data_IF_180634597751
#
_entry.id   IF_180634597751
#
_cell.length_a   1.000
_cell.length_b   1.000
_cell.length_c   1.000
_cell.angle_alpha   90.00
_cell.angle_beta   90.00
_cell.angle_gamma   90.00
#
_symmetry.space_group_name_H-M   'P 1'
#
loop_
_entity.id
_entity.type
_entity.pdbx_description
1 polymer ?
#
# COMPACT_ATOMS: atom_id res chain seq x y z
N UNK A 1 -1.55 47.14 33.42
CA UNK A 1 -1.85 46.11 33.40
C UNK A 1 -1.46 44.76 32.11
N UNK A 2 0.11 44.66 31.93
CA UNK A 2 0.18 43.85 30.96
C UNK A 2 -0.31 42.44 30.33
N UNK A 3 -1.31 42.06 29.59
CA UNK A 3 -1.33 40.46 30.02
C UNK A 3 -0.48 39.87 29.34
N UNK A 4 0.41 38.84 30.40
CA UNK A 4 1.67 37.81 29.62
C UNK A 4 0.71 36.93 29.07
N UNK A 5 0.96 36.98 27.35
CA UNK A 5 0.32 35.90 26.68
C UNK A 5 1.20 34.67 27.10
N UNK A 6 0.54 33.71 27.98
CA UNK A 6 0.57 32.77 28.33
C UNK A 6 1.21 31.55 26.93
N UNK A 7 2.43 31.28 26.15
CA UNK A 7 2.72 30.52 25.04
C UNK A 7 2.47 28.88 25.54
N UNK A 8 1.14 28.56 25.26
CA UNK A 8 0.25 27.25 25.54
C UNK A 8 2.15 26.45 24.72
N UNK A 9 2.45 26.05 25.85
CA UNK A 9 3.27 24.52 25.17
C UNK A 9 3.02 23.66 24.18
N UNK A 10 3.59 24.04 23.11
CA UNK A 10 2.91 23.07 21.67
C UNK A 10 3.55 21.82 21.95
N UNK A 11 2.90 20.79 21.61
CA UNK A 11 3.16 19.25 21.78
C UNK A 11 4.39 19.40 21.27
N UNK A 12 5.89 18.60 22.00
CA UNK A 12 6.91 18.52 21.38
C UNK A 12 6.77 17.15 20.71
N UNK A 13 5.68 16.52 20.37
CA UNK A 13 5.40 15.05 20.04
C UNK A 13 4.34 15.61 19.19
N UNK A 14 4.23 15.39 17.85
CA UNK A 14 3.09 15.67 16.58
C UNK A 14 3.08 14.44 16.18
N UNK A 15 1.60 13.67 16.24
CA UNK A 15 1.09 12.64 15.86
C UNK A 15 1.65 12.17 13.97
N UNK A 16 0.97 13.89 13.50
CA UNK A 16 1.59 14.09 11.86
C UNK A 16 2.82 13.93 11.50
N UNK A 17 4.06 13.65 12.69
CA UNK A 17 5.41 13.08 11.86
C UNK A 17 5.67 11.72 12.08
N UNK A 18 4.30 11.15 12.92
CA UNK A 18 4.61 9.36 12.54
C UNK A 18 3.53 9.13 11.77
N UNK A 19 2.38 9.48 11.96
CA UNK A 19 0.68 8.61 11.20
C UNK A 19 0.50 9.14 10.08
N UNK A 20 0.80 8.78 9.05
CA UNK A 20 0.40 8.90 7.76
C UNK A 20 -1.60 9.47 7.54
N UNK A 21 -1.59 10.93 7.13
CA UNK A 21 -2.97 11.20 6.56
C UNK A 21 -3.94 10.25 5.96
N UNK A 22 -3.23 9.51 4.93
CA UNK A 22 -4.24 8.83 4.07
C UNK A 22 -4.40 7.81 4.42
N UNK A 23 -6.14 8.02 4.38
CA UNK A 23 -6.68 6.56 4.61
C UNK A 23 -6.47 4.96 3.65
N UNK A 24 -6.79 5.70 2.27
CA UNK A 24 -6.71 4.48 1.87
C UNK A 24 -5.03 3.73 1.48
N UNK A 25 -3.81 4.52 1.80
CA UNK A 25 -2.90 3.87 2.29
C UNK A 25 -2.55 2.75 3.18
N UNK A 26 -3.44 2.88 3.97
CA UNK A 26 -3.34 2.09 5.29
C UNK A 26 -4.21 0.46 5.14
N UNK A 27 -5.28 0.79 4.23
CA UNK A 27 -5.67 -1.19 3.52
C UNK A 27 -4.52 -1.62 2.40
N UNK A 28 -3.98 -0.48 2.00
CA UNK A 28 -2.48 -1.07 0.92
C UNK A 28 -1.81 -1.90 1.69
N UNK A 29 -1.42 -1.56 3.03
CA UNK A 29 -0.39 -2.39 3.68
C UNK A 29 -1.17 -3.56 4.57
N UNK A 30 -2.28 -3.19 4.93
CA UNK A 30 -3.62 -4.15 5.88
C UNK A 30 -3.90 -5.24 5.39
N UNK A 31 -4.60 -4.67 4.10
CA UNK A 31 -5.44 -5.75 3.18
C UNK A 31 -4.15 -7.03 2.56
N UNK A 32 -3.61 -6.52 1.86
CA UNK A 32 -2.41 -8.02 1.85
C UNK A 32 -1.88 -8.93 2.41
N UNK A 33 -1.41 -8.02 3.56
CA UNK A 33 -0.58 -8.78 4.86
C UNK A 33 -2.22 -9.85 5.22
N UNK A 34 -3.13 -9.63 5.49
CA UNK A 34 -4.67 -10.60 5.73
C UNK A 34 -4.84 -11.50 5.35
N UNK A 35 -4.58 -11.08 3.26
CA UNK A 35 -5.12 -11.72 2.66
C UNK A 35 -3.89 -13.04 2.25
N UNK A 36 -2.82 -13.03 2.61
CA UNK A 36 -1.18 -13.48 3.07
C UNK A 36 -1.59 -14.57 3.66
N UNK A 37 -2.05 -13.92 5.27
CA UNK A 37 -2.27 -14.82 6.52
C UNK A 37 -3.93 -15.87 6.20
N UNK A 38 -4.66 -15.22 5.51
CA UNK A 38 -6.00 -15.55 5.36
C UNK A 38 -5.79 -17.01 4.35
N UNK A 39 -4.36 -16.95 3.15
CA UNK A 39 -4.33 -17.73 2.85
C UNK A 39 -3.30 -19.08 2.81
N UNK A 40 -2.40 -18.43 3.71
CA UNK A 40 -1.20 -19.65 4.03
C UNK A 40 -2.22 -20.50 5.92
N UNK A 41 -3.31 -19.54 6.16
CA UNK A 41 -4.02 -20.65 7.34
C UNK A 41 -3.41 -20.80 8.77
N UNK A 42 -2.41 -19.84 9.05
CA UNK A 42 -1.63 -19.91 9.86
C UNK A 42 -1.00 -18.53 10.51
N UNK A 43 -1.19 -18.50 11.85
CA UNK A 43 -0.89 -17.13 12.77
C UNK A 43 0.49 -17.48 13.31
N UNK A 44 1.24 -17.20 13.55
CA UNK A 44 2.42 -17.10 14.01
C UNK A 44 3.79 -16.35 14.42
N UNK A 45 4.59 -16.16 15.52
CA UNK A 45 5.25 -15.22 15.67
C UNK A 45 6.26 -14.56 14.27
N UNK A 46 6.67 -15.75 13.61
CA UNK A 46 6.85 -15.15 12.09
C UNK A 46 6.31 -14.18 11.25
N UNK A 47 5.06 -14.59 11.31
CA UNK A 47 4.04 -13.84 10.83
C UNK A 47 3.81 -12.05 11.21
N UNK A 48 3.95 -12.49 12.62
CA UNK A 48 3.92 -10.90 13.35
C UNK A 48 5.06 -10.17 13.01
N UNK A 49 6.37 -10.72 13.18
CA UNK A 49 7.50 -10.29 12.56
C UNK A 49 7.18 -9.63 11.52
N UNK A 50 6.44 -10.42 10.39
CA UNK A 50 6.40 -9.96 8.96
C UNK A 50 5.69 -8.53 9.03
N UNK A 51 4.50 -8.40 9.57
CA UNK A 51 3.35 -7.06 9.93
C UNK A 51 4.67 -6.29 10.65
N UNK A 52 5.52 -6.36 12.14
CA UNK A 52 6.03 -5.38 12.45
C UNK A 52 6.81 -4.45 11.22
N UNK A 53 7.70 -5.18 10.78
CA UNK A 53 8.60 -5.10 9.44
C UNK A 53 8.04 -4.30 9.05
N UNK A 54 7.56 -5.24 7.55
CA UNK A 54 6.13 -4.09 7.17
C UNK A 54 5.68 -2.49 7.40
N UNK A 55 5.23 -2.48 8.74
CA UNK A 55 4.40 -1.30 9.13
C UNK A 55 5.65 -0.39 9.77
N UNK A 56 6.72 -1.18 9.93
CA UNK A 56 8.26 -0.08 10.09
C UNK A 56 8.62 0.48 9.17
N UNK A 57 8.48 -0.34 7.99
CA UNK A 57 8.68 0.55 6.89
C UNK A 57 7.65 1.53 6.15
N UNK A 58 6.48 0.98 6.03
CA UNK A 58 5.15 1.55 5.88
C UNK A 58 5.63 3.35 6.87
N UNK A 59 5.41 3.12 7.62
CA UNK A 59 5.88 4.44 8.39
C UNK A 59 6.86 5.20 8.31
N UNK A 60 7.81 4.82 7.94
CA UNK A 60 9.28 5.69 7.69
C UNK A 60 9.08 6.33 6.78
N UNK A 61 8.06 6.42 5.95
CA UNK A 61 7.75 7.25 4.42
C UNK A 61 7.77 8.66 5.20
N UNK A 62 6.83 8.78 6.30
CA UNK A 62 6.13 9.93 6.85
C UNK A 62 7.50 10.72 7.87
N UNK A 63 8.58 10.51 8.65
CA UNK A 63 9.61 11.17 9.33
C UNK A 63 10.66 11.38 7.97
N UNK A 64 10.04 10.28 6.61
CA UNK A 64 11.44 10.27 5.89
C UNK A 64 11.23 11.91 4.87
N UNK A 65 10.35 11.87 4.76
CA UNK A 65 9.29 13.18 4.11
C UNK A 65 9.76 14.67 4.93
N UNK A 66 9.91 14.09 6.29
CA UNK A 66 9.37 15.32 7.48
C UNK A 66 11.09 16.18 7.31
N UNK A 67 11.58 15.13 7.63
CA UNK A 67 13.39 14.76 7.35
C UNK A 67 13.48 15.78 5.62
N UNK A 68 13.34 15.41 5.05
CA UNK A 68 13.65 15.80 3.52
C UNK A 68 13.41 17.14 3.67
N UNK A 69 12.02 17.79 3.87
CA UNK A 69 11.92 19.03 3.76
C UNK A 69 12.75 19.81 4.92
N UNK A 70 12.76 19.28 6.49
CA UNK A 70 13.28 20.51 7.33
C UNK A 70 15.07 20.54 6.84
N UNK A 71 16.06 19.40 5.97
CA UNK A 71 17.25 19.70 5.72
C UNK A 71 17.45 20.92 3.97
N UNK A 72 15.83 20.37 3.34
CA UNK A 72 15.88 21.32 2.10
C UNK A 72 15.30 23.02 2.34
N UNK A 73 15.01 23.05 3.94
CA UNK A 73 14.45 24.65 4.46
C UNK A 73 13.29 24.55 3.68
N UNK A 74 12.45 23.60 3.36
CA UNK A 74 10.99 23.28 2.85
C UNK A 74 10.34 23.07 4.09
N UNK A 75 10.46 22.92 5.20
CA UNK A 75 10.00 22.50 6.65
C UNK A 75 11.24 22.75 7.87
N UNK A 76 10.01 22.71 8.79
CA UNK A 76 10.64 22.98 10.28
C UNK A 76 11.62 22.56 10.63
N UNK A 77 12.46 23.16 10.88
CA UNK A 77 14.42 22.40 11.15
C UNK A 77 14.27 21.88 12.85
N UNK A 78 13.20 22.27 13.61
CA UNK A 78 13.08 21.85 14.89
C UNK A 78 12.48 20.40 14.71
N UNK A 79 11.74 20.16 13.81
CA UNK A 79 11.26 18.65 13.39
C UNK A 79 12.18 17.70 13.31
N UNK A 80 13.14 18.08 12.39
CA UNK A 80 14.32 17.57 11.49
C UNK A 80 14.98 15.82 12.82
N UNK A 81 15.54 16.75 14.02
CA UNK A 81 15.95 15.70 14.95
C UNK A 81 15.10 14.50 15.60
N UNK A 82 13.78 15.08 15.76
CA UNK A 82 12.50 14.14 16.08
C UNK A 82 12.48 12.68 15.17
N UNK A 83 12.01 13.56 13.74
CA UNK A 83 11.85 12.45 12.42
C UNK A 83 13.41 11.76 12.41
N UNK A 84 14.24 12.50 12.52
CA UNK A 84 15.68 11.09 12.84
C UNK A 84 15.48 10.24 14.01
N UNK A 85 15.29 10.30 15.13
CA UNK A 85 15.26 9.27 15.81
C UNK A 85 14.16 8.49 15.24
N UNK A 86 12.73 9.07 15.12
CA UNK A 86 11.39 8.28 14.85
C UNK A 86 12.09 6.81 13.73
N UNK A 87 12.65 7.63 12.97
CA UNK A 87 13.56 6.86 11.57
C UNK A 87 14.49 5.51 11.97
N UNK A 88 15.41 6.05 12.83
CA UNK A 88 16.44 5.33 13.65
C UNK A 88 15.41 3.91 14.42
N UNK A 89 14.24 4.50 15.15
CA UNK A 89 13.19 3.52 15.77
C UNK A 89 12.77 2.48 14.46
N UNK A 90 12.61 2.97 13.90
CA UNK A 90 11.40 2.20 12.91
C UNK A 90 12.90 1.18 12.24
N UNK A 91 14.01 2.02 11.45
CA UNK A 91 14.68 0.91 10.81
C UNK A 91 15.26 -0.50 11.94
N UNK A 92 15.52 0.08 12.90
CA UNK A 92 16.15 -1.29 14.03
C UNK A 92 14.87 -1.81 13.80
N UNK A 93 13.36 -1.59 14.30
CA UNK A 93 12.18 -2.52 14.67
C UNK A 93 12.21 -3.64 13.48
N UNK A 94 12.48 -3.21 12.10
CA UNK A 94 12.60 -3.64 10.47
C UNK A 94 13.57 -4.54 10.24
N UNK A 95 14.65 -4.23 10.86
CA UNK A 95 16.33 -4.95 10.60
C UNK A 95 15.85 -6.17 12.09
N UNK A 96 15.45 -5.78 13.12
CA UNK A 96 15.42 -6.75 14.28
C UNK A 96 14.14 -8.06 14.21
N UNK A 97 13.01 -7.44 13.34
CA UNK A 97 11.95 -8.25 12.85
C UNK A 97 12.51 -9.21 11.71
N UNK A 98 13.64 -8.96 10.90
CA UNK A 98 14.17 -9.47 9.73
C UNK A 98 15.43 -10.34 10.05
N UNK A 99 16.02 -10.18 11.11
CA UNK A 99 16.92 -10.76 11.74
C UNK A 99 15.91 -12.08 12.36
N UNK A 100 15.05 -11.79 13.31
CA UNK A 100 13.93 -12.63 13.67
C UNK A 100 13.68 -13.79 12.82
N UNK A 101 13.20 -13.00 11.71
CA UNK A 101 12.77 -14.13 11.19
C UNK A 101 14.09 -15.48 10.50
N UNK A 102 15.12 -14.65 10.10
CA UNK A 102 16.12 -15.62 9.83
C UNK A 102 16.59 -16.37 10.90
N UNK A 103 16.35 -16.04 12.28
CA UNK A 103 16.73 -16.96 13.16
C UNK A 103 15.32 -17.81 13.57
N UNK A 104 14.23 -17.63 12.94
CA UNK A 104 13.06 -19.12 13.09
C UNK A 104 13.55 -20.02 11.82
N UNK A 105 14.33 -19.62 10.76
CA UNK A 105 14.50 -20.60 9.97
C UNK A 105 13.99 -20.07 8.44
N UNK A 106 13.48 -19.10 8.08
CA UNK A 106 12.59 -18.51 7.30
C UNK A 106 13.72 -17.36 6.37
N UNK A 107 14.83 -18.38 5.96
CA UNK A 107 15.57 -17.44 5.12
C UNK A 107 15.24 -16.88 3.47
N UNK A 108 14.21 -18.24 3.33
CA UNK A 108 13.84 -17.66 1.93
C UNK A 108 12.88 -16.24 1.83
N UNK A 109 12.78 -15.87 3.06
CA UNK A 109 12.46 -14.20 2.95
C UNK A 109 13.01 -13.37 2.11
N UNK A 110 14.23 -13.65 1.95
CA UNK A 110 14.87 -13.06 1.38
C UNK A 110 15.53 -12.54 -0.33
N UNK A 111 14.36 -13.48 -0.76
CA UNK A 111 14.18 -13.44 -2.40
C UNK A 111 13.14 -12.57 -2.33
N UNK A 112 12.09 -12.07 -1.61
CA UNK A 112 11.81 -10.59 -1.58
C UNK A 112 12.43 -9.69 -1.84
N UNK A 113 13.48 -9.38 -1.41
CA UNK A 113 14.74 -8.01 -1.23
C UNK A 113 14.93 -7.97 -3.27
N UNK A 114 14.75 -8.68 -4.34
CA UNK A 114 14.96 -8.14 -5.29
C UNK A 114 13.60 -7.68 -6.09
N UNK A 115 12.27 -7.85 -5.53
CA UNK A 115 11.13 -6.71 -6.29
C UNK A 115 11.25 -5.98 -5.13
N UNK A 116 11.28 -5.75 -3.76
CA UNK A 116 11.42 -4.92 -2.98
C UNK A 116 12.90 -3.45 -3.87
N UNK A 117 13.94 -4.36 -4.02
CA UNK A 117 14.77 -3.32 -4.58
C UNK A 117 14.10 -2.62 -6.20
N UNK A 118 13.65 -3.47 -6.95
CA UNK A 118 12.86 -3.10 -8.13
C UNK A 118 11.76 -2.08 -7.85
N UNK A 119 11.18 -2.18 -6.90
CA UNK A 119 10.22 -1.32 -6.31
C UNK A 119 10.94 -0.05 -5.43
N UNK A 120 11.73 -0.25 -5.14
CA UNK A 120 12.84 1.05 -4.51
C UNK A 120 13.25 2.15 -5.68
N UNK A 121 13.72 1.33 -6.61
CA UNK A 121 14.35 2.06 -7.74
C UNK A 121 13.26 2.45 -8.53
N UNK A 122 12.21 1.73 -9.32
CA UNK A 122 11.19 2.51 -9.73
C UNK A 122 10.78 3.77 -9.16
N UNK A 123 10.27 3.61 -7.57
CA UNK A 123 10.24 4.83 -6.82
C UNK A 123 11.15 5.76 -7.24
N UNK A 124 12.44 5.59 -6.95
CA UNK A 124 13.46 6.85 -7.04
C UNK A 124 13.13 7.68 -8.38
N UNK A 125 13.52 6.58 -9.24
CA UNK A 125 12.65 6.74 -10.79
C UNK A 125 12.00 7.40 -11.06
N UNK A 126 10.53 7.03 -10.62
CA UNK A 126 8.97 7.89 -10.91
C UNK A 126 9.02 9.82 -10.04
N UNK A 127 10.20 9.67 -8.81
CA UNK A 127 10.54 10.43 -8.09
C UNK A 127 11.46 11.80 -9.19
N UNK A 128 11.88 11.27 -9.96
CA UNK A 128 12.89 12.25 -10.84
C UNK A 128 12.49 13.04 -11.79
N UNK A 129 10.77 12.53 -12.60
CA UNK A 129 10.15 13.13 -13.36
C UNK A 129 9.67 14.50 -13.33
N UNK A 130 10.05 15.68 -14.35
CA UNK A 130 9.94 16.72 -14.48
C UNK A 130 8.04 17.06 -14.36
N UNK A 131 6.94 15.93 -14.60
CA UNK A 131 6.00 16.13 -14.70
C UNK A 131 5.43 16.12 -13.27
N UNK A 132 4.89 16.60 -12.13
CA UNK A 132 4.44 17.12 -11.11
C UNK A 132 3.23 15.79 -10.99
N UNK A 133 2.10 15.70 -11.74
CA UNK A 133 1.38 15.18 -12.33
C UNK A 133 1.67 13.45 -12.41
N UNK A 134 2.27 13.28 -13.15
CA UNK A 134 2.82 12.27 -13.38
C UNK A 134 3.76 11.39 -12.65
N UNK A 135 4.66 11.94 -12.30
CA UNK A 135 5.74 11.90 -10.92
C UNK A 135 4.66 11.59 -9.65
N UNK A 136 3.56 11.96 -9.05
CA UNK A 136 2.76 11.70 -8.26
C UNK A 136 1.97 10.41 -8.15
N UNK A 137 1.78 10.24 -9.54
CA UNK A 137 1.00 9.37 -10.21
C UNK A 137 1.65 7.52 -10.21
N UNK A 138 3.03 7.52 -10.95
CA UNK A 138 4.12 6.70 -10.54
C UNK A 138 4.43 6.42 -9.34
N UNK A 139 4.47 7.55 -8.29
CA UNK A 139 4.77 7.22 -7.40
C UNK A 139 4.23 6.50 -6.09
N UNK A 140 2.68 6.83 -6.52
CA UNK A 140 1.38 6.21 -5.68
C UNK A 140 1.30 5.14 -6.39
N UNK A 141 1.37 4.21 -7.91
CA UNK A 141 1.32 3.19 -8.40
C UNK A 141 1.99 2.66 -7.96
N UNK A 142 3.66 2.45 -7.73
CA UNK A 142 5.06 1.67 -7.05
C UNK A 142 4.61 1.85 -6.16
N UNK A 143 4.05 2.91 -4.99
CA UNK A 143 4.16 2.77 -3.73
C UNK A 143 2.81 1.65 -3.60
N UNK A 144 1.84 1.41 -4.39
CA UNK A 144 0.62 0.86 -3.99
C UNK A 144 1.26 -1.15 -4.44
N UNK A 145 1.78 -1.21 -5.65
CA UNK A 145 2.53 -2.29 -5.31
C UNK A 145 3.17 -3.27 -4.62
N UNK A 146 4.14 -2.18 -3.91
CA UNK A 146 5.12 -2.20 -2.78
C UNK A 146 4.73 -2.70 -1.83
N UNK A 147 3.49 -2.04 -1.40
CA UNK A 147 3.09 -2.40 -0.20
C UNK A 147 2.07 -4.08 -0.76
N UNK A 148 1.93 -4.13 -1.54
CA UNK A 148 1.34 -5.68 -2.03
C UNK A 148 2.10 -6.82 -1.24
N UNK A 149 3.72 -6.18 -1.60
CA UNK A 149 4.68 -7.24 -1.12
C UNK A 149 4.59 -8.10 0.34
N UNK A 150 3.57 -7.40 1.40
CA UNK A 150 3.11 -7.94 2.57
C UNK A 150 2.46 -9.31 2.25
N UNK A 151 2.02 -9.39 1.38
CA UNK A 151 0.97 -10.83 0.73
C UNK A 151 1.71 -11.93 0.93
N UNK A 152 3.02 -11.98 -0.18
CA UNK A 152 4.09 -12.94 -0.24
C UNK A 152 4.67 -13.35 1.11
N UNK A 153 5.33 -11.60 1.34
CA UNK A 153 6.20 -12.17 2.97
C UNK A 153 5.56 -13.11 4.02
N UNK A 154 4.20 -12.68 4.28
CA UNK A 154 3.43 -13.68 4.88
C UNK A 154 3.49 -14.84 5.15
N UNK A 155 2.77 -14.89 3.76
CA UNK A 155 3.19 -16.18 3.33
C UNK A 155 4.08 -17.60 3.61
N UNK A 156 5.22 -16.44 2.96
CA UNK A 156 6.76 -17.27 3.12
C UNK A 156 6.99 -17.70 4.73
N UNK A 157 6.33 -16.37 5.27
CA UNK A 157 6.99 -16.51 6.81
C UNK A 157 6.00 -17.74 7.43
N UNK A 158 4.94 -17.77 6.76
CA UNK A 158 3.78 -19.03 7.42
C UNK A 158 4.71 -20.13 7.47
N UNK A 159 5.27 -20.71 5.82
CA UNK A 159 5.55 -21.65 5.04
C UNK A 159 7.03 -22.12 5.16
N UNK A 160 7.81 -20.94 5.35
CA UNK A 160 8.93 -21.49 5.27
C UNK A 160 9.80 -21.09 4.34
N UNK A 161 8.71 -21.21 3.12
CA UNK A 161 9.39 -21.25 1.51
C UNK A 161 8.65 -20.58 0.71
N UNK A 162 9.06 -20.29 -0.50
CA UNK A 162 8.25 -19.64 -1.51
C UNK A 162 7.60 -20.73 -2.21
N UNK A 163 6.14 -19.88 -2.34
CA UNK A 163 5.38 -21.20 -3.29
C UNK A 163 4.97 -20.37 -4.27
N UNK A 164 4.33 -21.14 -5.85
CA UNK A 164 3.69 -20.07 -6.95
C UNK A 164 2.82 -19.54 -6.52
N UNK A 165 1.61 -19.87 -5.58
CA UNK A 165 1.01 -19.15 -4.61
C UNK A 165 0.91 -17.69 -4.16
N UNK A 166 1.71 -17.53 -3.62
CA UNK A 166 2.59 -16.44 -3.27
C UNK A 166 2.79 -15.05 -3.69
N UNK A 167 3.59 -15.58 -5.35
CA UNK A 167 3.69 -14.50 -6.15
C UNK A 167 2.35 -14.61 -7.21
N UNK A 168 1.14 -15.88 -7.15
CA UNK A 168 0.24 -15.44 -7.50
C UNK A 168 -0.56 -14.61 -6.63
N UNK A 169 -0.92 -14.07 -5.25
CA UNK A 169 -1.66 -13.35 -4.61
C UNK A 169 -1.08 -12.31 -4.32
N UNK A 170 0.34 -12.19 -4.40
CA UNK A 170 1.47 -10.76 -4.54
C UNK A 170 0.63 -9.74 -6.15
N UNK A 171 0.47 -10.56 -7.10
CA UNK A 171 0.42 -9.79 -8.42
C UNK A 171 -1.69 -9.63 -8.31
N UNK A 172 -2.35 -10.42 -7.44
CA UNK A 172 -3.61 -9.87 -7.15
C UNK A 172 -3.57 -9.09 -6.48
N UNK A 173 -3.26 -8.88 -5.46
CA UNK A 173 -2.90 -7.66 -4.70
C UNK A 173 -2.59 -6.51 -4.91
N UNK A 174 -1.06 -6.48 -5.62
CA UNK A 174 -0.67 -5.31 -6.46
C UNK A 174 -1.57 -4.89 -7.60
N UNK A 175 -2.50 -5.55 -8.26
CA UNK A 175 -2.91 -5.18 -8.92
C UNK A 175 -4.76 -4.48 -8.80
N UNK A 176 -5.08 -5.26 -7.96
CA UNK A 176 -5.97 -4.45 -6.94
C UNK A 176 -5.42 -2.86 -6.50
N UNK A 177 -4.89 -2.78 -5.90
CA UNK A 177 -4.03 -1.87 -5.27
C UNK A 177 -4.05 -0.81 -6.18
N UNK A 178 -3.06 -1.13 -7.65
CA UNK A 178 -3.26 -0.14 -8.10
C UNK A 178 -4.52 0.35 -9.15
N UNK A 179 -5.45 -0.72 -9.16
CA UNK A 179 -6.76 -0.42 -9.41
C UNK A 179 -7.39 1.12 -8.93
N UNK A 180 -7.60 0.26 -7.44
CA UNK A 180 -7.83 1.60 -6.16
C UNK A 180 -7.38 3.04 -6.39
N UNK A 181 -6.21 2.70 -6.80
CA UNK A 181 -5.31 4.60 -7.03
C UNK A 181 -5.78 5.31 -8.29
N UNK A 182 -6.24 4.49 -9.17
CA UNK A 182 -6.64 4.73 -10.78
C UNK A 182 -8.23 5.31 -10.05
N UNK A 183 -8.77 4.55 -9.64
CA UNK A 183 -10.30 4.58 -8.94
C UNK A 183 -10.51 5.96 -8.12
N UNK A 184 -10.00 5.83 -7.37
CA UNK A 184 -9.88 6.80 -6.56
C UNK A 184 -9.06 8.49 -6.55
N UNK A 185 -8.41 8.36 -7.86
CA UNK A 185 -7.65 9.89 -8.64
C UNK A 185 -9.41 10.21 -9.34
N UNK A 186 -9.01 9.38 -10.16
CA UNK A 186 -10.45 9.52 -11.04
C UNK A 186 -11.87 10.61 -10.01
N UNK A 187 -12.30 9.67 -9.54
CA UNK A 187 -13.24 10.19 -8.66
C UNK A 187 -13.05 11.61 -7.54
N UNK A 188 -11.87 11.80 -6.91
CA UNK A 188 -11.13 13.11 -6.41
C UNK A 188 -11.31 13.88 -7.69
N UNK A 189 -10.72 13.70 -9.29
CA UNK A 189 -10.75 14.70 -10.47
C UNK A 189 -12.25 15.19 -10.56
N UNK A 190 -12.91 14.17 -10.33
CA UNK A 190 -14.56 14.36 -10.85
C UNK A 190 -15.25 15.16 -9.69
N UNK A 191 -14.97 15.05 -8.53
CA UNK A 191 -14.94 16.02 -7.19
C UNK A 191 -14.92 17.27 -7.51
N UNK A 192 -13.07 17.92 -8.32
CA UNK A 192 -12.68 19.18 -8.64
C UNK A 192 -12.79 19.35 -9.94
N UNK A 193 -14.07 18.59 -10.75
CA UNK A 193 -14.23 19.17 -12.31
C UNK A 193 -12.70 19.34 -12.81
N UNK A 194 -11.83 18.48 -12.50
CA UNK A 194 -10.56 18.28 -12.97
C UNK A 194 -10.63 17.22 -14.22
N UNK A 195 -9.81 17.45 -15.67
CA UNK A 195 -10.06 15.92 -16.42
C UNK A 195 -9.07 15.03 -16.18
N UNK A 196 -9.69 14.38 -15.39
CA UNK A 196 -9.12 12.91 -15.01
C UNK A 196 -9.25 11.90 -15.81
N UNK A 197 -7.73 11.15 -16.31
CA UNK A 197 -7.84 10.19 -17.37
C UNK A 197 -8.75 8.80 -17.23
N UNK A 198 -10.21 9.03 -17.23
CA UNK A 198 -10.95 7.76 -17.53
C UNK A 198 -10.64 6.74 -17.87
N UNK A 199 -9.89 6.59 -19.22
CA UNK A 199 -9.61 5.78 -19.74
C UNK A 199 -8.60 5.00 -18.77
N UNK A 200 -7.37 4.89 -17.69
CA UNK A 200 -6.46 4.27 -17.24
C UNK A 200 -7.05 3.60 -16.49
N UNK A 201 -8.34 4.27 -15.63
CA UNK A 201 -8.86 2.93 -14.87
C UNK A 201 -9.95 1.87 -15.99
N UNK A 202 -10.63 2.07 -16.81
CA UNK A 202 -10.85 1.26 -17.27
C UNK A 202 -9.58 0.42 -18.08
N UNK A 203 -8.50 0.63 -18.71
CA UNK A 203 -8.08 0.20 -19.48
C UNK A 203 -7.10 -0.63 -18.34
N UNK A 204 -6.41 -0.34 -17.29
CA UNK A 204 -5.99 -1.37 -16.09
C UNK A 204 -6.81 -2.11 -15.83
N UNK A 205 -8.50 -1.87 -15.45
CA UNK A 205 -9.37 -2.77 -14.85
C UNK A 205 -9.84 -3.79 -16.16
N UNK A 206 -9.37 -3.53 -17.34
CA UNK A 206 -9.91 -4.22 -18.41
C UNK A 206 -8.64 -5.92 -18.71
N UNK A 207 -7.35 -4.55 -18.47
CA UNK A 207 -5.88 -5.77 -18.48
C UNK A 207 -6.11 -6.60 -16.84
N UNK A 208 -6.84 -6.23 -16.13
CA UNK A 208 -7.21 -6.83 -14.74
C UNK A 208 -7.18 -8.07 -14.87
N UNK A 209 -9.30 -7.19 -15.54
CA UNK A 209 -9.59 -8.64 -15.80
C UNK A 209 -8.89 -9.86 -16.57
N UNK A 210 -8.35 -10.01 -17.67
CA UNK A 210 -8.08 -10.37 -18.82
C UNK A 210 -6.66 -11.36 -18.31
N UNK A 211 -5.63 -10.98 -17.57
CA UNK A 211 -4.90 -11.24 -17.26
C UNK A 211 -5.03 -12.37 -15.57
N UNK A 212 -6.06 -11.97 -14.91
CA UNK A 212 -6.66 -13.04 -14.07
C UNK A 212 -7.30 -14.29 -14.60
N UNK A 213 -7.99 -13.77 -15.69
CA UNK A 213 -8.74 -15.22 -16.33
C UNK A 213 -8.00 -15.95 -16.75
N UNK A 214 -6.36 -15.39 -17.96
CA UNK A 214 -5.54 -16.07 -18.43
C UNK A 214 -5.37 -16.91 -17.16
N UNK A 215 -4.50 -16.24 -15.80
CA UNK A 215 -4.06 -17.00 -14.59
C UNK A 215 -4.79 -17.70 -14.62
N UNK A 216 -6.05 -17.91 -14.37
CA UNK A 216 -6.85 -18.89 -13.79
C UNK A 216 -6.74 -20.06 -14.86
N UNK A 217 -7.32 -19.48 -16.06
CA UNK A 217 -6.92 -20.74 -17.16
C UNK A 217 -5.49 -21.55 -17.26
N UNK A 218 -4.78 -20.74 -17.04
CA UNK A 218 -2.86 -21.52 -16.55
C UNK A 218 -3.07 -21.75 -14.95
N UNK A 219 -4.02 -22.18 -14.09
CA UNK A 219 -3.96 -22.63 -13.07
C UNK A 219 -3.19 -22.06 -12.09
N UNK A 220 -2.41 -20.79 -12.42
CA UNK A 220 -2.10 -20.03 -11.60
C UNK A 220 -2.83 -19.17 -10.56
N UNK A 221 -3.93 -19.35 -10.58
CA UNK A 221 -4.95 -18.15 -10.26
C UNK A 221 -6.47 -19.29 -9.75
N UNK A 222 -7.15 -19.44 -8.24
CA UNK A 222 -8.58 -19.99 -8.56
C UNK A 222 -9.57 -19.12 -8.97
N UNK A 223 -10.27 -19.66 -9.76
CA UNK A 223 -11.71 -19.06 -10.77
C UNK A 223 -11.96 -17.76 -9.82
N UNK A 224 -12.31 -18.50 -8.68
CA UNK A 224 -13.01 -17.68 -7.91
C UNK A 224 -12.53 -16.10 -7.63
N UNK A 225 -11.01 -15.87 -7.85
CA UNK A 225 -11.00 -14.90 -7.81
C UNK A 225 -10.51 -13.80 -8.96
N UNK A 226 -11.80 -14.05 -10.59
CA UNK A 226 -11.41 -13.37 -10.88
C UNK A 226 -13.00 -12.51 -10.72
N UNK A 227 -13.61 -12.58 -9.56
CA UNK A 227 -14.30 -11.99 -9.61
C UNK A 227 -14.94 -10.69 -8.94
N UNK A 228 -13.52 -10.52 -7.99
CA UNK A 228 -13.56 -8.89 -7.73
C UNK A 228 -12.96 -7.72 -8.86
N UNK A 229 -11.97 -8.36 -9.84
CA UNK A 229 -11.98 -7.48 -11.26
C UNK A 229 -12.59 -7.87 -11.97
N UNK A 230 -13.61 -8.10 -12.33
CA UNK A 230 -15.22 -8.02 -12.78
C UNK A 230 -15.95 -7.17 -12.02
N UNK A 231 -16.03 -6.82 -10.91
CA UNK A 231 -16.54 -5.64 -10.38
C UNK A 231 -15.81 -4.64 -10.07
N UNK A 232 -13.93 -4.51 -10.14
CA UNK A 232 -13.30 -3.84 -10.47
C UNK A 232 -13.98 -2.68 -12.10
N UNK A 233 -13.61 -3.81 -13.11
CA UNK A 233 -14.38 -2.94 -14.37
C UNK A 233 -15.57 -2.71 -14.74
N UNK A 234 -16.94 -3.39 -14.23
CA UNK A 234 -17.94 -2.86 -13.96
C UNK A 234 -18.06 -1.61 -13.15
N UNK A 235 -17.16 -1.56 -12.00
CA UNK A 235 -16.80 0.07 -11.47
C UNK A 235 -16.27 1.07 -12.25
N UNK A 236 -15.34 0.49 -12.95
CA UNK A 236 -14.87 1.09 -14.00
C UNK A 236 -15.57 1.71 -15.32
N UNK A 237 -16.47 0.85 -15.45
CA UNK A 237 -17.43 1.19 -16.70
C UNK A 237 -18.28 2.46 -16.26
N UNK A 238 -18.64 1.80 -14.73
CA UNK A 238 -19.67 2.94 -14.16
C UNK A 238 -19.03 4.29 -13.94
N UNK A 239 -18.09 4.11 -13.86
CA UNK A 239 -17.61 5.68 -13.54
C UNK A 239 -17.05 6.62 -14.94
N UNK A 240 -16.46 5.75 -16.29
CA UNK A 240 -16.36 5.94 -17.32
C UNK A 240 -17.26 6.83 -18.16
N UNK A 241 -18.16 6.72 -18.27
CA UNK A 241 -19.94 7.16 -18.75
C UNK A 241 -19.41 8.61 -18.37
N UNK A 242 -19.86 8.76 -16.53
CA UNK A 242 -20.56 9.93 -16.62
C UNK A 242 -19.31 10.45 -15.03
N UNK A 243 -19.24 11.49 -14.75
CA UNK A 243 -18.91 12.25 -13.85
C UNK A 243 -19.62 12.07 -12.33
N UNK A 244 -19.14 11.10 -11.70
CA UNK A 244 -19.29 11.07 -10.23
C UNK A 244 -18.36 11.30 -9.01
N UNK A 245 -18.74 13.23 -8.64
CA UNK A 245 -17.92 13.31 -7.67
C UNK A 245 -18.43 13.19 -6.58
N UNK A 246 -17.57 12.93 -5.33
CA UNK A 246 -17.60 12.16 -3.94
C UNK A 246 -18.30 12.98 -3.21
N UNK A 247 -19.40 13.02 -2.45
CA UNK A 247 -20.23 13.96 -1.97
C UNK A 247 -19.77 13.98 -0.15
N UNK A 248 -18.99 12.93 0.24
CA UNK A 248 -18.09 13.28 1.23
C UNK A 248 -17.12 12.44 1.55
N UNK A 249 -15.69 13.19 1.46
CA UNK A 249 -14.45 12.47 1.30
C UNK A 249 -13.99 11.36 2.36
N UNK A 250 -14.24 11.22 3.39
CA UNK A 250 -13.49 10.91 4.08
C UNK A 250 -14.82 9.25 4.48
N UNK A 251 -15.96 9.29 4.37
CA UNK A 251 -16.96 8.41 4.09
C UNK A 251 -16.59 7.47 3.15
N UNK A 252 -16.25 8.22 1.84
CA UNK A 252 -15.52 7.46 0.70
C UNK A 252 -13.79 6.75 0.53
N UNK A 253 -13.42 7.33 1.64
CA UNK A 253 -11.90 7.11 2.27
C UNK A 253 -12.42 5.06 2.83
N UNK A 254 -13.49 5.46 4.03
CA UNK A 254 -13.71 4.14 4.87
C UNK A 254 -14.54 3.09 3.60
N UNK A 255 -15.30 3.84 2.69
CA UNK A 255 -16.47 2.71 1.67
C UNK A 255 -15.01 2.04 0.78
N UNK A 256 -14.15 2.88 0.24
CA UNK A 256 -12.85 1.96 -0.25
C UNK A 256 -12.07 1.13 0.46
N UNK A 257 -11.83 1.15 1.74
CA UNK A 257 -11.17 0.43 2.97
C UNK A 257 -11.97 -0.31 2.78
N UNK A 258 -13.45 -0.77 3.04
CA UNK A 258 -14.55 -1.68 3.04
C UNK A 258 -14.15 -2.48 1.58
N UNK A 259 -14.36 -2.14 0.28
CA UNK A 259 -14.21 -2.74 -0.71
C UNK A 259 -13.03 -3.85 -0.56
N UNK A 260 -11.53 -3.33 -0.27
CA UNK A 260 -10.53 -4.13 -0.32
C UNK A 260 -10.10 -4.70 0.23
N UNK A 261 -11.19 -4.69 1.54
CA UNK A 261 -11.36 -5.78 2.20
C UNK A 261 -12.23 -7.09 2.19
N UNK A 262 -13.53 -6.52 1.54
CA UNK A 262 -14.48 -7.71 0.72
C UNK A 262 -13.75 -8.51 -0.27
N UNK A 263 -12.93 -7.57 -1.09
CA UNK A 263 -12.10 -8.46 -2.22
C UNK A 263 -10.95 -8.99 -2.15
N UNK A 264 -10.29 -8.31 -0.54
CA UNK A 264 -9.10 -9.71 -0.25
C UNK A 264 -10.27 -10.70 0.41
N UNK A 265 -10.99 -10.71 1.37
CA UNK A 265 -11.56 -11.79 1.82
C UNK A 265 -12.57 -12.71 0.58
N UNK A 266 -12.50 -12.23 -0.33
CA UNK A 266 -13.28 -13.27 -1.75
C UNK A 266 -11.92 -14.40 -1.92
N UNK A 267 -10.33 -13.45 -2.52
CA UNK A 267 -8.94 -13.58 -2.92
C UNK A 267 -8.40 -15.29 -1.58
N UNK A 268 -8.78 -14.90 -0.32
CA UNK A 268 -8.95 -15.56 0.77
C UNK A 268 -9.92 -16.84 0.24
N UNK A 269 -10.76 -17.17 0.41
CA UNK A 269 -12.31 -18.23 0.36
C UNK A 269 -11.82 -18.71 -0.69
N UNK A 270 -11.07 -18.22 -1.64
CA UNK A 270 -11.20 -19.00 -3.71
C UNK A 270 -10.14 -19.66 -3.31
N UNK A 271 -8.96 -19.36 -2.65
CA UNK A 271 -7.63 -20.93 -2.45
C UNK A 271 -8.04 -21.88 -1.57
N UNK A 272 -9.25 -21.83 -1.06
CA UNK A 272 -9.69 -22.64 -0.16
C UNK A 272 -10.85 -23.57 0.08
N UNK A 273 -11.22 -23.19 -1.62
CA UNK A 273 -12.16 -24.27 -2.88
C UNK A 273 -11.64 -24.22 -3.40
#
# INVERSE_FOLDING_TARGET
MARTMEKKAQPRFRKQILIPAEHGSWSWLFVPYLVGVGVAGTYSLATFLVLAAGLSVFLMRQPGMVMSRARTGRGRRSDGPIAARILVILSLTAVLSLAGLLLLGVSDILWLTIPAVVVVVLYLTASTSRHTSVRILWMEIVGAAGLALMAPAVMIAADGRITPAAWSVFFLMAWQNILSVFYVRQRIADTHQRDGSRVSSLLGSVVGVTAVIAAAVLGYVPWLAILPFLAFLLRAIWTYHKSRPIPVIKKFGFTEVGVQLIVGFVIVVSYWL
#
